data_IF_647373059155
#
_entry.id   IF_647373059155
#
_cell.length_a   1.000
_cell.length_b   1.000
_cell.length_c   1.000
_cell.angle_alpha   90.00
_cell.angle_beta   90.00
_cell.angle_gamma   90.00
#
_symmetry.space_group_name_H-M   'P 1'
#
loop_
_entity.id
_entity.type
_entity.pdbx_description
1 polymer ?
#
# COMPACT_ATOMS: atom_id res chain seq x y z
N UNK A 1 29.42 38.29 20.07
CA UNK A 1 28.39 38.65 19.07
C UNK A 1 26.48 38.52 19.14
N UNK A 2 25.82 39.58 19.44
CA UNK A 2 24.36 39.03 20.03
C UNK A 2 23.56 39.68 18.51
N UNK A 3 22.89 38.72 18.52
CA UNK A 3 21.85 39.07 17.07
C UNK A 3 21.07 38.80 17.74
N UNK A 4 19.80 39.63 17.01
CA UNK A 4 18.45 40.51 17.96
C UNK A 4 17.23 39.55 17.13
N UNK A 5 16.27 39.76 18.37
CA UNK A 5 14.83 39.37 17.99
C UNK A 5 14.20 39.41 16.67
N UNK A 6 13.47 38.02 16.12
CA UNK A 6 13.00 38.44 14.89
C UNK A 6 11.05 38.43 15.25
N UNK A 7 10.36 39.10 14.95
CA UNK A 7 9.29 39.64 15.50
C UNK A 7 7.60 38.31 15.15
N UNK A 8 6.73 38.64 15.75
CA UNK A 8 5.99 37.60 16.17
C UNK A 8 5.09 38.27 14.86
N UNK A 9 3.90 37.42 14.28
CA UNK A 9 2.63 37.86 12.73
C UNK A 9 2.08 38.03 12.80
N UNK A 10 2.08 38.94 12.40
CA UNK A 10 0.91 39.72 11.53
C UNK A 10 -0.11 38.92 11.27
N UNK A 11 -1.37 39.76 11.46
CA UNK A 11 -3.19 39.08 11.61
C UNK A 11 -3.16 39.94 10.00
N UNK A 12 -3.96 38.23 9.45
CA UNK A 12 -4.26 38.86 8.10
C UNK A 12 -5.61 38.63 7.90
N UNK A 13 -6.03 40.22 6.86
CA UNK A 13 -7.41 40.75 7.29
C UNK A 13 -8.41 40.23 6.24
N UNK A 14 -9.50 39.94 6.35
CA UNK A 14 -10.22 39.17 5.57
C UNK A 14 -10.24 39.50 3.91
N UNK A 15 -10.39 38.63 3.36
CA UNK A 15 -10.76 39.08 1.55
C UNK A 15 -12.39 38.26 1.35
N UNK A 16 -12.82 39.49 0.77
CA UNK A 16 -14.24 39.49 0.25
C UNK A 16 -14.30 38.24 -0.91
N UNK A 17 -15.59 37.73 -0.72
CA UNK A 17 -16.11 36.24 -1.85
C UNK A 17 -16.59 37.25 -3.19
N UNK A 18 -16.06 37.25 -4.34
CA UNK A 18 -16.65 37.36 -5.39
C UNK A 18 -16.55 36.44 -6.47
N UNK A 19 -18.06 36.56 -7.50
CA UNK A 19 -18.24 35.12 -7.83
C UNK A 19 -17.69 34.37 -9.14
N UNK A 20 -18.26 33.56 -9.54
CA UNK A 20 -18.58 32.72 -10.56
C UNK A 20 -18.05 33.31 -11.99
N UNK A 21 -17.07 31.95 -12.35
CA UNK A 21 -17.41 31.05 -13.70
C UNK A 21 -17.18 29.44 -13.55
N UNK A 22 -18.39 28.79 -13.63
CA UNK A 22 -18.48 26.92 -14.17
C UNK A 22 -18.49 27.14 -15.32
N UNK A 23 -17.29 26.66 -15.98
CA UNK A 23 -16.17 26.81 -17.33
C UNK A 23 -15.66 24.81 -17.08
N UNK A 24 -16.36 23.82 -17.20
CA UNK A 24 -15.88 22.53 -16.66
C UNK A 24 -16.92 21.25 -16.97
N UNK A 25 -16.98 20.23 -18.22
CA UNK A 25 -17.54 19.05 -18.38
C UNK A 25 -18.61 19.15 -18.57
N UNK A 26 -19.10 18.83 -19.42
CA UNK A 26 -20.33 18.96 -20.47
C UNK A 26 -20.05 16.86 -20.79
N UNK A 27 -18.33 16.42 -20.68
CA UNK A 27 -18.27 15.16 -20.66
C UNK A 27 -19.28 14.30 -19.80
N UNK A 28 -18.78 14.95 -18.42
CA UNK A 28 -19.61 14.36 -17.08
C UNK A 28 -20.99 14.27 -17.03
N UNK A 29 -21.58 14.99 -17.36
CA UNK A 29 -22.86 15.78 -17.52
C UNK A 29 -23.15 14.59 -18.49
N UNK A 30 -22.75 14.06 -19.46
CA UNK A 30 -23.70 13.49 -20.48
C UNK A 30 -23.25 11.87 -20.27
N UNK A 31 -22.14 11.53 -19.56
CA UNK A 31 -21.99 10.11 -18.83
C UNK A 31 -23.06 9.84 -17.93
N UNK A 32 -23.12 11.00 -17.47
CA UNK A 32 -24.23 11.00 -15.90
C UNK A 32 -25.38 10.49 -16.69
N UNK A 33 -26.03 11.22 -18.13
CA UNK A 33 -27.29 11.22 -18.39
C UNK A 33 -27.67 9.91 -19.14
N UNK A 34 -26.58 9.33 -19.66
CA UNK A 34 -26.32 8.17 -20.46
C UNK A 34 -26.55 6.57 -19.30
N UNK A 35 -26.24 6.84 -18.19
CA UNK A 35 -26.37 5.44 -16.72
C UNK A 35 -27.81 5.75 -16.59
N UNK A 36 -28.14 7.42 -16.76
CA UNK A 36 -30.00 7.39 -16.21
C UNK A 36 -30.60 6.69 -17.40
N UNK A 37 -30.66 6.72 -18.35
CA UNK A 37 -31.53 6.24 -19.82
C UNK A 37 -32.16 4.61 -19.59
N UNK A 38 -33.17 4.61 -18.88
CA UNK A 38 -33.91 3.76 -19.47
C UNK A 38 -35.15 4.02 -18.52
N UNK A 39 -36.56 4.47 -19.35
CA UNK A 39 -38.03 4.16 -18.36
C UNK A 39 -38.55 5.85 -18.39
N UNK A 40 -39.28 6.51 -19.34
CA UNK A 40 -40.22 7.33 -19.49
C UNK A 40 -41.68 6.79 -18.34
N UNK A 41 -41.40 7.81 -17.01
CA UNK A 41 -42.80 7.73 -16.44
C UNK A 41 -43.01 9.00 -15.28
N UNK A 42 -43.77 9.81 -15.59
CA UNK A 42 -43.98 10.84 -14.83
C UNK A 42 -43.98 11.13 -12.99
N UNK A 43 -44.18 11.81 -12.08
CA UNK A 43 -43.08 12.38 -11.32
C UNK A 43 -44.20 11.98 -9.96
N UNK A 44 -43.27 11.47 -8.82
CA UNK A 44 -43.18 11.57 -7.45
C UNK A 44 -42.32 11.20 -6.80
N UNK A 45 -42.19 12.42 -5.39
CA UNK A 45 -40.15 12.29 -5.22
C UNK A 45 -39.70 10.84 -4.80
N UNK A 46 -38.64 10.64 -4.76
CA UNK A 46 -36.89 10.12 -4.08
C UNK A 46 -36.29 10.28 -5.14
N UNK A 47 -35.58 11.42 -5.45
CA UNK A 47 -34.36 12.19 -6.08
C UNK A 47 -33.04 11.99 -5.11
N UNK A 48 -33.32 11.20 -4.16
CA UNK A 48 -32.28 11.34 -3.05
C UNK A 48 -31.25 10.49 -2.64
N UNK A 49 -30.90 9.37 -3.22
CA UNK A 49 -30.30 7.97 -3.20
C UNK A 49 -29.46 7.66 -4.18
N UNK A 50 -29.95 8.53 -5.70
CA UNK A 50 -28.93 7.78 -6.73
C UNK A 50 -27.49 8.42 -6.57
N UNK A 51 -27.84 9.80 -6.10
CA UNK A 51 -26.37 10.39 -5.98
C UNK A 51 -24.93 9.74 -4.98
N UNK A 52 -25.68 9.55 -3.94
CA UNK A 52 -24.55 8.80 -2.79
C UNK A 52 -24.22 7.54 -3.14
N UNK A 53 -24.83 6.40 -3.84
CA UNK A 53 -24.04 5.03 -4.24
C UNK A 53 -23.00 5.64 -5.35
N UNK A 54 -22.83 6.54 -6.41
CA UNK A 54 -21.83 7.25 -6.88
C UNK A 54 -19.97 7.86 -5.73
N UNK A 55 -20.83 8.03 -4.64
CA UNK A 55 -19.88 8.97 -4.11
C UNK A 55 -19.26 7.49 -2.79
N UNK A 56 -20.16 6.71 -2.83
CA UNK A 56 -19.44 5.26 -1.90
C UNK A 56 -19.08 5.01 -2.99
N UNK A 57 -19.08 4.66 -4.15
CA UNK A 57 -17.82 4.12 -5.19
C UNK A 57 -16.76 4.55 -5.42
N UNK A 58 -17.01 5.66 -4.90
CA UNK A 58 -15.65 6.51 -4.98
C UNK A 58 -14.59 7.01 -3.81
N UNK A 59 -15.52 6.29 -2.44
CA UNK A 59 -15.02 6.51 -1.54
C UNK A 59 -14.38 4.41 -1.52
N UNK A 60 -14.50 3.58 -2.27
CA UNK A 60 -14.17 2.43 -2.76
C UNK A 60 -12.68 1.81 -3.24
N UNK A 61 -12.38 2.73 -3.22
CA UNK A 61 -10.72 2.57 -3.40
C UNK A 61 -9.94 2.51 -2.40
N UNK A 62 -8.97 1.30 -2.49
CA UNK A 62 -8.28 0.90 -1.08
C UNK A 62 -7.73 1.79 -0.41
N UNK A 63 -8.33 1.27 1.10
CA UNK A 63 -7.92 2.44 2.01
C UNK A 63 -6.30 2.37 2.19
N UNK A 64 -5.76 3.60 1.46
CA UNK A 64 -4.33 4.16 2.16
C UNK A 64 -3.73 3.35 2.78
N UNK A 65 -4.66 3.76 4.58
CA UNK A 65 -3.89 2.81 5.77
C UNK A 65 -3.70 1.26 5.36
N UNK A 66 -4.56 0.44 4.94
CA UNK A 66 -4.14 -0.67 4.31
C UNK A 66 -3.31 -1.01 3.95
N UNK A 67 -3.01 -0.80 2.70
CA UNK A 67 -1.77 -0.85 1.56
C UNK A 67 -0.66 -0.25 2.76
N UNK A 68 -0.70 1.01 2.86
CA UNK A 68 0.54 1.02 4.21
C UNK A 68 1.01 0.23 4.95
N UNK A 69 -0.35 -0.39 5.62
CA UNK A 69 -0.02 -2.21 6.44
C UNK A 69 0.53 -2.84 5.72
N UNK A 70 0.03 -3.18 5.29
CA UNK A 70 0.30 -4.52 4.43
C UNK A 70 2.02 -4.42 3.94
N UNK A 71 1.88 -3.27 3.23
CA UNK A 71 3.77 -2.90 2.38
C UNK A 71 4.45 -3.30 3.63
N UNK A 72 4.02 -2.88 5.20
CA UNK A 72 5.11 -2.71 6.48
C UNK A 72 5.11 -3.79 6.80
N UNK A 73 4.33 -5.11 6.76
CA UNK A 73 4.09 -6.30 6.75
C UNK A 73 5.38 -7.47 6.14
N UNK A 74 5.38 -7.00 5.11
CA UNK A 74 5.95 -7.51 3.57
C UNK A 74 7.09 -7.00 4.08
N UNK A 75 7.57 -5.69 4.50
CA UNK A 75 8.94 -5.09 4.90
C UNK A 75 9.36 -6.23 6.16
N UNK A 76 8.31 -6.04 6.84
CA UNK A 76 8.95 -6.79 8.01
C UNK A 76 9.30 -8.42 7.80
N UNK A 77 8.53 -9.06 7.26
CA UNK A 77 8.67 -10.43 6.29
C UNK A 77 9.96 -10.94 5.87
N UNK A 78 10.44 -9.35 4.64
CA UNK A 78 11.81 -9.72 4.29
C UNK A 78 12.91 -9.58 5.31
N UNK A 79 12.61 -8.57 6.15
CA UNK A 79 13.72 -8.23 6.89
C UNK A 79 13.94 -9.32 8.13
N UNK A 80 12.86 -10.27 8.42
CA UNK A 80 12.78 -11.79 9.31
C UNK A 80 14.13 -12.84 8.10
N UNK A 81 13.36 -12.42 7.04
CA UNK A 81 14.45 -13.16 5.79
C UNK A 81 15.51 -13.34 5.99
N UNK A 82 15.85 -11.88 6.12
CA UNK A 82 17.66 -11.55 5.26
C UNK A 82 18.46 -12.08 7.09
N UNK A 83 17.71 -11.77 7.97
CA UNK A 83 18.29 -11.73 9.15
C UNK A 83 18.19 -12.98 9.75
N UNK A 84 17.91 -14.37 9.37
CA UNK A 84 17.82 -15.72 9.10
C UNK A 84 19.00 -15.79 8.40
N UNK A 85 18.73 -15.77 7.07
CA UNK A 85 20.35 -16.11 6.15
C UNK A 85 21.55 -15.44 6.71
N UNK A 86 21.46 -14.42 7.34
CA UNK A 86 22.94 -13.86 7.77
C UNK A 86 22.96 -14.62 9.07
N UNK A 87 21.94 -15.29 10.22
CA UNK A 87 22.13 -15.81 11.18
C UNK A 87 22.75 -17.33 10.74
N UNK A 88 22.40 -18.07 9.78
CA UNK A 88 22.69 -19.06 8.95
C UNK A 88 24.30 -18.73 8.41
N UNK A 89 24.53 -17.34 7.87
CA UNK A 89 25.78 -17.51 7.04
C UNK A 89 26.75 -17.39 8.18
N UNK A 90 26.68 -16.36 9.40
CA UNK A 90 27.55 -16.72 10.70
C UNK A 90 27.30 -17.74 11.95
N UNK A 91 27.07 -19.10 10.97
CA UNK A 91 26.59 -20.32 12.05
C UNK A 91 27.83 -20.72 10.99
N UNK A 92 27.77 -20.95 9.74
CA UNK A 92 28.58 -21.69 8.94
C UNK A 92 29.95 -21.08 8.99
N UNK A 93 30.22 -19.80 9.24
CA UNK A 93 31.58 -18.99 9.00
C UNK A 93 32.18 -19.94 10.05
N UNK A 94 31.47 -19.53 11.55
CA UNK A 94 31.73 -20.24 12.76
C UNK A 94 32.06 -21.32 12.84
N UNK A 95 31.53 -22.61 12.07
CA UNK A 95 31.97 -24.01 11.74
C UNK A 95 30.48 -25.06 12.56
N UNK A 96 29.43 -23.75 12.90
CA UNK A 96 28.71 -23.96 13.86
C UNK A 96 27.23 -23.90 13.29
N UNK A 97 26.88 -25.04 12.55
CA UNK A 97 25.78 -24.64 11.40
C UNK A 97 24.81 -25.67 12.55
N UNK A 98 23.61 -25.30 12.28
CA UNK A 98 22.54 -25.83 13.15
C UNK A 98 21.05 -26.21 11.86
N UNK A 99 20.62 -27.63 11.99
CA UNK A 99 19.36 -27.84 10.92
C UNK A 99 18.47 -27.18 11.88
N UNK A 100 18.35 -26.96 12.48
CA UNK A 100 16.98 -26.21 13.30
C UNK A 100 16.92 -24.98 12.51
N UNK A 101 17.71 -24.30 12.51
CA UNK A 101 17.80 -22.88 11.91
C UNK A 101 17.45 -23.35 10.07
N UNK A 102 17.73 -23.93 9.53
CA UNK A 102 17.34 -24.19 8.31
C UNK A 102 15.84 -24.88 8.28
N UNK A 103 15.57 -25.18 8.99
CA UNK A 103 14.44 -26.35 9.19
C UNK A 103 13.25 -24.97 9.46
N UNK A 104 13.49 -23.83 10.67
CA UNK A 104 12.69 -23.01 10.77
C UNK A 104 12.52 -21.52 9.29
N UNK A 105 13.91 -21.61 8.28
CA UNK A 105 13.90 -21.36 7.42
C UNK A 105 13.19 -21.38 6.36
N UNK A 106 12.92 -22.92 6.20
CA UNK A 106 12.08 -23.50 5.22
C UNK A 106 10.36 -23.25 5.74
N UNK A 107 10.28 -23.39 7.33
CA UNK A 107 8.99 -23.16 7.68
C UNK A 107 8.02 -21.93 7.33
N UNK A 108 9.15 -21.00 7.20
CA UNK A 108 8.82 -19.51 7.14
C UNK A 108 8.46 -18.93 5.29
N UNK A 109 9.42 -19.95 4.67
CA UNK A 109 8.84 -19.97 2.95
C UNK A 109 7.65 -21.13 2.65
N UNK A 110 7.37 -21.83 3.87
CA UNK A 110 5.85 -22.42 3.44
C UNK A 110 4.74 -21.44 3.81
N UNK A 111 5.60 -20.58 4.50
CA UNK A 111 4.01 -19.44 5.02
C UNK A 111 3.95 -18.48 4.02
N UNK A 112 2.68 -18.89 3.06
CA UNK A 112 2.62 -18.26 1.74
C UNK A 112 2.30 -16.73 2.08
N UNK A 113 3.22 -15.53 1.54
CA UNK A 113 3.37 -14.44 1.77
C UNK A 113 1.55 -13.37 1.11
N UNK A 114 0.81 -13.05 1.21
CA UNK A 114 0.08 -11.74 0.22
C UNK A 114 1.26 -10.80 -0.45
N UNK A 115 0.48 -10.74 -1.35
CA UNK A 115 0.98 -10.00 -2.82
C UNK A 115 0.47 -8.67 -2.48
N UNK A 116 1.22 -7.64 -2.48
CA UNK A 116 1.23 -6.05 -2.20
C UNK A 116 0.81 -5.33 -3.63
N UNK A 117 0.47 -4.52 -3.74
CA UNK A 117 0.19 -3.38 -5.10
C UNK A 117 1.68 -2.63 -5.56
N UNK A 118 2.66 -3.11 -4.77
CA UNK A 118 3.96 -2.29 -4.90
C UNK A 118 5.11 -3.57 -5.96
N UNK A 119 4.95 -3.61 -6.90
CA UNK A 119 5.61 -4.54 -8.02
C UNK A 119 6.76 -4.39 -7.99
N UNK A 120 7.72 -3.52 -7.00
CA UNK A 120 8.94 -3.70 -6.83
C UNK A 120 9.47 -4.37 -5.56
N UNK A 121 8.46 -3.93 -4.45
CA UNK A 121 8.64 -4.70 -3.65
C UNK A 121 8.21 -6.20 -3.43
N UNK A 122 7.13 -6.79 -4.27
CA UNK A 122 6.87 -8.24 -4.48
C UNK A 122 8.32 -9.12 -5.34
N UNK A 123 8.49 -8.52 -5.98
CA UNK A 123 9.91 -8.65 -6.92
C UNK A 123 11.18 -8.71 -5.95
N UNK A 124 11.66 -7.95 -5.53
CA UNK A 124 12.56 -7.90 -4.23
C UNK A 124 12.50 -9.00 -3.06
N UNK A 125 10.89 -9.12 -2.92
CA UNK A 125 11.07 -10.40 -2.03
C UNK A 125 11.12 -11.75 -2.00
N UNK A 126 10.52 -11.61 -3.69
CA UNK A 126 11.01 -13.11 -4.60
C UNK A 126 11.72 -13.43 -4.94
N UNK A 127 13.20 -12.10 -5.20
CA UNK A 127 14.95 -12.65 -4.91
C UNK A 127 14.94 -13.22 -3.60
N UNK A 128 14.47 -12.91 -2.45
CA UNK A 128 15.15 -13.20 -1.22
C UNK A 128 14.35 -14.30 -0.98
N UNK A 129 13.86 -14.86 -1.56
CA UNK A 129 12.79 -16.29 -0.73
C UNK A 129 13.73 -17.12 -1.61
N UNK A 130 13.85 -16.90 -3.14
CA UNK A 130 14.72 -17.50 -4.27
C UNK A 130 16.03 -17.72 -3.66
N UNK A 131 16.82 -17.11 -2.90
CA UNK A 131 18.19 -17.22 -2.54
C UNK A 131 17.90 -18.07 -1.76
N UNK A 132 17.07 -17.84 -0.55
CA UNK A 132 16.67 -18.75 0.63
C UNK A 132 16.17 -20.25 0.02
N UNK A 133 15.84 -20.49 -0.65
CA UNK A 133 15.19 -21.64 -1.41
C UNK A 133 16.55 -22.24 -1.60
N UNK A 134 17.38 -21.65 -2.54
CA UNK A 134 18.90 -22.21 -3.03
C UNK A 134 19.70 -22.46 -1.77
N UNK A 135 19.80 -21.63 -0.84
CA UNK A 135 20.52 -21.89 0.68
C UNK A 135 20.09 -23.42 1.08
N UNK A 136 19.08 -23.22 1.34
CA UNK A 136 18.08 -24.60 2.03
C UNK A 136 18.86 -25.76 0.75
N UNK A 137 18.20 -25.77 -0.46
CA UNK A 137 18.93 -26.61 -0.93
C UNK A 137 20.27 -27.09 -1.30
N UNK A 138 21.37 -26.28 -1.16
CA UNK A 138 22.88 -26.64 -0.76
C UNK A 138 23.21 -26.92 0.34
N UNK A 139 22.24 -27.01 1.50
CA UNK A 139 23.15 -27.56 3.00
C UNK A 139 21.99 -28.88 3.04
N UNK A 140 20.97 -29.10 2.33
CA UNK A 140 19.99 -30.63 2.57
C UNK A 140 20.26 -31.31 1.97
N UNK A 141 21.46 -30.99 0.48
CA UNK A 141 21.83 -31.98 -0.86
C UNK A 141 22.94 -32.53 0.24
N UNK A 142 24.16 -31.66 1.22
CA UNK A 142 25.24 -31.59 1.78
C UNK A 142 25.35 -32.46 3.18
N UNK A 143 24.22 -32.42 3.57
CA UNK A 143 24.00 -33.04 5.12
C UNK A 143 23.91 -34.62 5.01
#
# INVERSE_FOLDING_TARGET
>A
MKVSSTGGPKRSDGVKKSGKSASGDSSFADSLKEAGGSGEVTPAGVSGVAGVDGILAAQGVSDPTDDRRQRQKLMTYGDDLLDRLDDLRMGILLGRFSKDKLTELAQRLRQKREMCEDPQLNDLLAEIELRAEVEIAKYTRKS
#
